data_IF_129564339269
#
_entry.id   IF_129564339269
#
_cell.length_a   1.000
_cell.length_b   1.000
_cell.length_c   1.000
_cell.angle_alpha   90.00
_cell.angle_beta   90.00
_cell.angle_gamma   90.00
#
_symmetry.space_group_name_H-M   'P 1'
#
loop_
_entity.id
_entity.type
_entity.pdbx_description
1 polymer ?
#
# COMPACT_ATOMS: atom_id res chain seq x y z
N UNK A 1 -3.79 -25.07 6.97
CA UNK A 1 -2.13 -25.47 6.71
C UNK A 1 -1.80 -25.69 8.40
N UNK A 2 -0.93 -26.02 8.29
CA UNK A 2 -0.48 -26.14 9.61
C UNK A 2 -0.27 -24.97 10.48
N UNK A 3 -0.41 -23.48 10.41
CA UNK A 3 -0.02 -22.49 11.05
C UNK A 3 -1.37 -22.11 11.55
N UNK A 4 -2.62 -22.38 10.57
CA UNK A 4 -3.84 -21.75 10.85
C UNK A 4 -4.57 -22.83 11.84
N UNK A 5 -4.50 -23.79 11.56
CA UNK A 5 -4.35 -25.28 13.21
C UNK A 5 -3.71 -24.83 14.43
N UNK A 6 -2.62 -24.00 14.26
CA UNK A 6 -1.76 -23.74 15.05
C UNK A 6 -2.49 -22.50 15.64
N UNK A 7 -3.29 -21.40 15.03
CA UNK A 7 -3.87 -20.52 15.76
C UNK A 7 -5.28 -20.82 16.33
N UNK A 8 -5.99 -21.40 15.59
CA UNK A 8 -7.40 -22.13 16.20
C UNK A 8 -6.68 -22.76 17.57
N UNK A 9 -6.08 -23.20 17.84
CA UNK A 9 -5.82 -24.18 19.34
C UNK A 9 -5.67 -22.60 20.13
N UNK A 10 -5.40 -21.54 19.85
CA UNK A 10 -4.57 -20.29 20.89
C UNK A 10 -5.97 -19.04 20.36
N UNK A 11 -6.28 -19.33 19.60
CA UNK A 11 -7.29 -17.66 18.87
C UNK A 11 -8.25 -18.13 17.94
N UNK A 12 -9.27 -19.05 18.91
CA UNK A 12 -10.52 -19.64 18.09
C UNK A 12 -11.29 -18.13 17.56
N UNK A 13 -11.33 -17.24 17.99
CA UNK A 13 -12.17 -15.58 17.20
C UNK A 13 -11.20 -15.70 16.38
N UNK A 14 -10.06 -15.71 16.28
CA UNK A 14 -9.01 -15.18 14.72
C UNK A 14 -9.24 -16.09 14.03
N UNK A 15 -9.22 -17.38 14.51
CA UNK A 15 -9.57 -18.06 13.10
C UNK A 15 -10.89 -18.42 12.68
N UNK A 16 -11.32 -17.84 13.42
CA UNK A 16 -13.07 -18.07 12.47
C UNK A 16 -13.58 -16.79 12.05
N UNK A 17 -12.70 -15.65 11.93
CA UNK A 17 -12.73 -14.80 11.31
C UNK A 17 -11.49 -14.38 10.26
N UNK A 18 -10.77 -15.24 10.18
CA UNK A 18 -9.55 -15.22 8.95
C UNK A 18 -9.89 -16.19 7.94
N UNK A 19 -9.53 -15.72 6.78
CA UNK A 19 -9.89 -17.29 6.01
C UNK A 19 -8.58 -17.63 6.10
N UNK A 20 -8.96 -19.35 6.25
CA UNK A 20 -7.28 -20.10 6.19
C UNK A 20 -6.14 -19.77 5.08
N UNK A 21 -6.62 -19.45 4.09
CA UNK A 21 -5.59 -19.18 3.23
C UNK A 21 -4.92 -17.80 2.84
N UNK A 22 -5.47 -16.81 3.65
CA UNK A 22 -4.59 -15.46 3.89
C UNK A 22 -3.31 -15.49 5.57
N UNK A 23 -2.61 -16.73 4.60
CA UNK A 23 -1.19 -17.09 5.18
C UNK A 23 -0.59 -15.95 5.52
N UNK A 24 -0.31 -14.54 5.55
CA UNK A 24 -0.07 -13.43 5.78
C UNK A 24 -0.71 -13.35 7.19
N UNK A 25 -1.93 -12.88 7.22
CA UNK A 25 -2.81 -12.39 8.01
C UNK A 25 -2.69 -13.88 9.11
N UNK A 26 -3.20 -15.11 9.29
CA UNK A 26 -2.97 -16.18 9.89
C UNK A 26 -1.39 -16.03 10.62
N UNK A 27 -0.43 -16.40 9.41
CA UNK A 27 0.79 -15.91 10.53
C UNK A 27 1.10 -15.04 10.88
N UNK A 28 0.52 -14.03 11.30
CA UNK A 28 0.65 -12.38 12.06
C UNK A 28 0.50 -12.66 12.97
N UNK A 29 -1.13 -13.42 13.00
CA UNK A 29 -1.62 -13.89 14.15
C UNK A 29 -1.24 -15.06 15.17
N UNK A 30 -0.67 -15.58 14.87
CA UNK A 30 0.21 -16.67 15.56
C UNK A 30 1.53 -16.10 15.92
N UNK A 31 2.10 -15.16 15.11
CA UNK A 31 3.50 -14.73 15.93
C UNK A 31 3.14 -13.59 16.60
N UNK A 32 2.07 -13.07 16.77
CA UNK A 32 1.85 -11.86 17.88
C UNK A 32 1.83 -13.01 19.12
N UNK A 33 0.71 -13.84 19.53
CA UNK A 33 0.77 -14.78 20.24
C UNK A 33 2.15 -15.66 20.59
N UNK A 34 2.44 -16.09 19.77
CA UNK A 34 4.34 -16.66 20.42
C UNK A 34 5.28 -15.82 21.23
N UNK A 35 5.01 -14.69 20.42
CA UNK A 35 6.19 -13.56 20.95
C UNK A 35 5.69 -13.38 21.58
N UNK A 36 4.47 -12.65 22.58
CA UNK A 36 3.88 -11.95 23.68
C UNK A 36 3.09 -12.87 24.63
N UNK A 37 2.65 -13.91 24.11
CA UNK A 37 1.61 -14.57 25.27
C UNK A 37 0.51 -14.50 24.91
N UNK A 38 -0.20 -13.48 24.85
CA UNK A 38 -1.75 -12.71 24.25
C UNK A 38 -2.03 -12.98 22.90
N UNK A 39 -2.86 -13.22 22.53
CA UNK A 39 -3.70 -13.57 21.68
C UNK A 39 -3.62 -12.20 20.89
N UNK A 40 -4.20 -12.17 19.47
CA UNK A 40 -4.06 -10.82 18.50
C UNK A 40 -5.62 -10.07 18.85
N UNK A 41 -6.86 -11.42 18.91
CA UNK A 41 -8.39 -10.64 19.81
C UNK A 41 -8.18 -10.03 21.10
N UNK A 42 -7.26 -10.82 21.86
CA UNK A 42 -7.07 -10.07 23.02
C UNK A 42 -6.26 -8.50 23.29
N UNK A 43 -5.21 -8.43 22.41
CA UNK A 43 -4.85 -7.15 21.60
C UNK A 43 -5.85 -6.48 20.92
N UNK A 44 -6.50 -6.39 20.40
CA UNK A 44 -7.59 -5.99 19.65
C UNK A 44 -8.74 -5.31 20.42
N UNK A 45 -8.63 -6.00 21.80
CA UNK A 45 -9.57 -5.40 22.97
C UNK A 45 -9.16 -4.52 24.20
N UNK A 46 -8.07 -4.59 23.95
CA UNK A 46 -7.00 -3.90 25.20
C UNK A 46 -7.69 -1.94 24.28
N UNK A 47 -7.87 -0.89 25.59
CA UNK A 47 -7.91 0.09 25.07
C UNK A 47 -6.36 0.58 24.77
N UNK A 48 -6.51 1.12 23.48
CA UNK A 48 -5.67 2.34 22.85
C UNK A 48 -4.96 2.97 23.96
N UNK A 49 -3.84 2.64 24.04
CA UNK A 49 -2.50 3.99 25.01
C UNK A 49 -2.65 5.04 24.79
N UNK A 50 -2.82 6.20 24.12
CA UNK A 50 -2.20 7.13 23.76
C UNK A 50 -0.66 6.55 23.87
N UNK A 51 -0.16 7.50 23.05
CA UNK A 51 1.76 7.35 23.57
C UNK A 51 1.89 9.26 23.59
N UNK A 52 1.49 9.98 23.16
CA UNK A 52 1.42 11.48 23.60
C UNK A 52 0.50 11.95 24.08
N UNK A 53 -0.65 11.75 25.30
CA UNK A 53 -1.71 12.30 25.44
C UNK A 53 -1.74 13.82 25.26
N UNK A 54 -1.10 14.73 25.74
CA UNK A 54 -1.15 16.10 25.48
C UNK A 54 -0.72 16.95 24.32
N UNK A 55 -0.23 15.72 23.29
CA UNK A 55 -0.58 16.06 21.16
C UNK A 55 -1.72 16.19 20.75
N UNK A 56 -2.39 17.51 20.50
CA UNK A 56 -3.60 17.62 19.74
C UNK A 56 -2.54 17.67 18.21
N UNK A 57 -3.64 16.84 17.25
CA UNK A 57 -3.23 16.79 15.68
C UNK A 57 -4.38 17.38 15.52
N UNK A 58 -3.93 18.11 14.24
CA UNK A 58 -4.46 18.59 12.74
C UNK A 58 -4.51 17.79 11.65
N UNK A 59 -5.59 17.14 11.48
CA UNK A 59 -5.00 16.32 10.21
C UNK A 59 -5.47 16.77 8.57
N UNK A 60 -4.68 16.66 8.06
CA UNK A 60 -5.06 17.82 6.57
C UNK A 60 -5.08 16.39 5.43
N UNK A 61 -6.53 16.10 5.19
CA UNK A 61 -6.34 15.19 4.25
C UNK A 61 -6.37 15.64 2.26
N UNK A 62 -5.74 15.68 1.49
CA UNK A 62 -5.44 15.75 0.46
C UNK A 62 -6.07 14.80 -0.51
N UNK A 63 -7.02 15.63 -0.70
CA UNK A 63 -8.06 15.23 -2.07
C UNK A 63 -8.10 15.64 -3.17
N UNK A 64 -6.95 15.52 -4.28
CA UNK A 64 -7.09 16.05 -5.57
C UNK A 64 -7.84 15.41 -6.36
N UNK A 65 -8.67 15.76 -7.71
CA UNK A 65 -9.38 15.52 -8.12
C UNK A 65 -8.97 14.34 -9.12
N UNK A 66 -9.99 13.48 -9.44
CA UNK A 66 -9.44 12.17 -10.05
C UNK A 66 -8.54 12.12 -11.05
N UNK A 67 -8.76 12.90 -12.24
CA UNK A 67 -7.95 13.13 -13.11
C UNK A 67 -6.82 14.08 -13.01
N UNK A 68 -6.85 14.72 -11.92
CA UNK A 68 -5.41 15.24 -12.08
C UNK A 68 -4.25 14.59 -11.49
N UNK A 69 -4.71 13.28 -10.50
CA UNK A 69 -4.24 12.22 -9.49
C UNK A 69 -3.70 11.29 -10.56
N UNK A 70 -4.74 10.88 -11.83
CA UNK A 70 -4.64 9.65 -13.00
C UNK A 70 -3.46 10.65 -13.77
N UNK A 71 -3.56 11.42 -14.20
CA UNK A 71 -2.43 12.79 -15.25
C UNK A 71 -1.41 11.92 -14.77
N UNK A 72 -1.13 12.49 -13.01
CA UNK A 72 0.35 12.93 -12.10
C UNK A 72 0.75 11.62 -12.12
N UNK A 73 0.22 10.27 -11.78
CA UNK A 73 0.17 9.05 -12.12
C UNK A 73 0.80 8.42 -13.68
N UNK A 74 0.07 8.69 -14.52
CA UNK A 74 0.95 8.53 -16.11
C UNK A 74 2.39 9.31 -16.00
N UNK A 75 2.53 10.54 -15.82
CA UNK A 75 3.72 11.11 -16.19
C UNK A 75 4.64 10.84 -15.35
N UNK A 76 4.38 10.35 -13.93
CA UNK A 76 5.57 9.79 -13.47
C UNK A 76 5.90 8.55 -13.86
N UNK A 77 5.12 7.58 -14.07
CA UNK A 77 5.34 6.65 -14.63
C UNK A 77 6.29 6.50 -15.96
N UNK A 78 5.93 7.46 -17.04
CA UNK A 78 6.64 7.97 -18.20
C UNK A 78 8.18 8.59 -17.91
N UNK A 79 8.24 9.15 -16.91
CA UNK A 79 9.47 10.15 -15.78
C UNK A 79 9.97 8.61 -15.50
N UNK A 80 9.83 7.67 -14.95
CA UNK A 80 10.68 6.75 -14.62
C UNK A 80 11.10 5.61 -15.49
N UNK A 81 10.08 5.29 -16.46
CA UNK A 81 10.42 5.14 -18.18
C UNK A 81 11.76 5.65 -18.48
N UNK A 82 12.08 7.16 -18.71
CA UNK A 82 12.80 7.93 -19.07
C UNK A 82 13.51 7.42 -18.68
N UNK A 83 13.65 7.51 -16.89
CA UNK A 83 15.08 7.36 -16.20
C UNK A 83 15.57 5.82 -15.92
N UNK A 84 15.17 4.65 -16.93
CA UNK A 84 15.51 3.81 -16.49
C UNK A 84 14.98 2.50 -16.07
N UNK A 85 13.72 2.69 -15.93
CA UNK A 85 13.37 1.78 -14.88
C UNK A 85 13.45 0.40 -15.57
N UNK A 86 12.98 0.42 -17.00
CA UNK A 86 12.76 -1.23 -17.65
C UNK A 86 15.03 -2.07 -17.37
N UNK A 87 15.85 -0.88 -17.49
CA UNK A 87 17.24 -1.39 -17.17
C UNK A 87 17.09 -1.88 -15.74
N UNK A 88 16.15 -1.55 -14.67
CA UNK A 88 16.34 -1.59 -13.37
C UNK A 88 15.39 -2.90 -13.29
N UNK A 89 14.27 -3.37 -13.82
CA UNK A 89 13.78 -4.45 -13.89
C UNK A 89 14.10 -5.41 -14.74
N UNK A 90 15.39 -5.25 -15.65
CA UNK A 90 16.12 -6.23 -15.82
C UNK A 90 17.44 -6.98 -15.09
N UNK A 91 17.84 -5.77 -14.41
CA UNK A 91 18.79 -6.20 -13.14
C UNK A 91 18.17 -7.12 -12.21
N UNK A 92 16.79 -6.72 -12.29
CA UNK A 92 15.89 -7.44 -10.76
C UNK A 92 15.88 -8.53 -11.18
N UNK A 93 14.98 -9.13 -12.56
CA UNK A 93 14.94 -10.55 -13.00
C UNK A 93 16.48 -11.47 -13.06
N UNK A 94 17.34 -10.64 -13.22
CA UNK A 94 18.72 -11.44 -13.22
C UNK A 94 18.72 -12.01 -12.04
N UNK A 95 18.76 -11.41 -10.86
CA UNK A 95 18.43 -12.06 -9.52
C UNK A 95 17.81 -13.60 -9.44
N UNK A 96 16.87 -13.84 -10.12
CA UNK A 96 16.02 -14.72 -9.79
C UNK A 96 15.48 -15.17 -8.94
N UNK A 97 14.96 -14.07 -8.00
CA UNK A 97 14.34 -13.86 -6.72
C UNK A 97 12.90 -14.39 -6.41
N UNK A 98 12.51 -15.26 -5.65
CA UNK A 98 10.58 -15.47 -5.47
C UNK A 98 9.90 -14.50 -5.76
N UNK A 99 8.90 -14.94 -6.50
CA UNK A 99 8.25 -14.40 -7.03
C UNK A 99 7.15 -13.31 -5.93
N UNK A 100 7.13 -14.26 -4.73
CA UNK A 100 6.33 -13.75 -3.62
C UNK A 100 6.79 -12.50 -3.11
N UNK A 101 8.26 -12.51 -3.12
CA UNK A 101 8.94 -10.96 -2.71
C UNK A 101 8.10 -9.43 -3.11
N UNK A 102 8.02 -8.80 -2.04
CA UNK A 102 7.96 -7.58 -2.35
C UNK A 102 8.24 -6.48 -3.28
N UNK A 103 9.72 -6.76 -3.64
CA UNK A 103 10.11 -6.03 -5.12
C UNK A 103 10.03 -6.65 -6.24
N UNK A 104 9.45 -7.80 -6.17
CA UNK A 104 9.09 -8.17 -7.29
C UNK A 104 7.40 -8.05 -8.08
N UNK A 105 6.64 -7.85 -6.82
CA UNK A 105 5.06 -7.24 -7.01
C UNK A 105 5.03 -5.69 -6.86
N UNK A 106 6.46 -4.83 -6.99
CA UNK A 106 6.04 -3.42 -6.86
C UNK A 106 5.11 -3.03 -8.15
N UNK A 107 4.52 -2.06 -7.99
CA UNK A 107 4.43 -1.33 -9.58
C UNK A 107 5.08 -1.12 -10.82
N UNK A 108 4.72 -1.69 -11.88
CA UNK A 108 5.83 -1.69 -13.18
C UNK A 108 6.83 -2.75 -13.20
N UNK A 109 7.01 -3.40 -11.75
CA UNK A 109 7.45 -4.26 -11.94
C UNK A 109 7.06 -5.84 -12.65
N UNK A 110 6.11 -6.27 -12.45
CA UNK A 110 5.57 -7.72 -13.11
C UNK A 110 5.10 -7.41 -14.59
N UNK A 111 5.11 -5.76 -14.87
CA UNK A 111 4.51 -5.51 -16.72
C UNK A 111 5.69 -5.70 -17.32
N UNK A 112 6.89 -4.87 -16.69
CA UNK A 112 8.05 -4.91 -17.53
C UNK A 112 8.57 -5.63 -17.29
N UNK A 113 8.56 -6.88 -16.44
CA UNK A 113 9.15 -7.90 -16.36
C UNK A 113 8.57 -9.12 -18.05
N UNK A 114 6.92 -9.10 -18.04
CA UNK A 114 6.46 -9.72 -18.70
C UNK A 114 6.99 -9.60 -20.57
N UNK A 115 7.28 -8.41 -20.54
CA UNK A 115 8.07 -7.32 -21.50
C UNK A 115 9.35 -7.95 -21.72
N UNK A 116 10.48 -7.92 -21.41
CA UNK A 116 11.46 -8.78 -20.90
C UNK A 116 11.59 -10.23 -21.15
N UNK A 117 10.43 -10.66 -21.04
CA UNK A 117 10.56 -12.22 -21.12
C UNK A 117 9.43 -12.47 -22.56
N UNK A 118 9.09 -11.73 -23.42
CA UNK A 118 8.42 -11.80 -24.59
C UNK A 118 7.44 -12.02 -24.74
N UNK A 119 6.41 -11.89 -23.24
CA UNK A 119 5.13 -11.69 -23.53
C UNK A 119 4.31 -10.94 -23.89
N UNK A 120 4.86 -9.58 -23.92
CA UNK A 120 4.06 -8.47 -24.63
C UNK A 120 5.04 -7.52 -25.24
N UNK A 121 4.14 -6.50 -26.06
CA UNK A 121 5.05 -5.34 -26.55
C UNK A 121 5.46 -4.48 -24.96
N UNK A 122 6.64 -3.70 -25.52
CA UNK A 122 6.90 -2.54 -24.36
C UNK A 122 5.60 -1.59 -24.11
N UNK A 123 4.88 -1.34 -25.58
CA UNK A 123 3.71 0.04 -25.44
C UNK A 123 2.67 -1.05 -24.42
N UNK A 124 2.28 -2.44 -24.64
CA UNK A 124 1.21 -3.40 -23.66
C UNK A 124 2.00 -3.18 -22.60
N UNK A 125 2.97 -3.50 -21.78
CA UNK A 125 3.78 -2.83 -20.51
C UNK A 125 3.75 -1.67 -19.77
N UNK A 126 3.96 -1.31 -20.68
CA UNK A 126 3.86 0.34 -19.83
C UNK A 126 2.17 0.54 -20.13
N UNK A 127 1.41 0.92 -20.83
CA UNK A 127 0.02 0.82 -20.61
C UNK A 127 -0.63 0.17 -19.29
N UNK A 128 -0.46 -1.19 -18.98
CA UNK A 128 -0.45 -2.06 -18.14
C UNK A 128 0.15 -1.15 -16.88
N UNK A 129 1.10 -1.36 -16.71
CA UNK A 129 1.85 -0.32 -15.41
C UNK A 129 1.12 0.93 -15.02
N UNK A 130 0.75 1.87 -16.11
CA UNK A 130 -0.26 2.82 -16.19
C UNK A 130 -1.51 2.93 -15.24
N UNK A 131 -2.25 1.69 -16.06
CA UNK A 131 -3.41 1.18 -15.46
C UNK A 131 -3.48 0.80 -13.97
N UNK A 132 -2.04 -0.12 -13.54
CA UNK A 132 -2.31 -0.55 -12.53
C UNK A 132 -1.88 0.56 -11.21
N UNK A 133 -1.25 1.37 -11.48
CA UNK A 133 -0.83 2.28 -10.87
C UNK A 133 -1.67 3.26 -10.86
N UNK A 134 -3.17 3.74 -11.41
CA UNK A 134 -4.22 4.13 -11.89
C UNK A 134 -4.96 3.35 -10.54
N UNK A 135 -5.60 2.67 -10.82
CA UNK A 135 -5.94 1.67 -9.79
C UNK A 135 -5.71 1.29 -8.26
N UNK A 136 -4.43 1.68 -8.35
CA UNK A 136 -3.90 1.33 -6.74
C UNK A 136 -4.03 3.27 -6.40
N UNK A 137 -4.01 4.12 -7.02
CA UNK A 137 -4.40 5.15 -6.30
C UNK A 137 -5.77 5.44 -6.03
N UNK A 138 -6.82 4.92 -7.25
CA UNK A 138 -8.18 4.76 -6.75
C UNK A 138 -8.52 4.07 -5.36
N UNK A 139 -7.88 2.89 -5.16
CA UNK A 139 -8.20 2.03 -4.05
C UNK A 139 -7.57 2.76 -2.25
N UNK A 140 -6.63 4.20 -2.59
CA UNK A 140 -6.40 4.49 -1.84
C UNK A 140 -7.14 5.85 -1.54
N UNK A 141 -7.64 6.41 -2.57
CA UNK A 141 -8.54 7.45 -2.41
C UNK A 141 -10.13 7.05 -1.61
N UNK A 142 -10.22 5.45 -2.20
CA UNK A 142 -11.41 4.75 -1.44
C UNK A 142 -11.28 4.70 -0.13
N UNK A 143 -9.93 4.23 0.53
CA UNK A 143 -9.60 4.30 1.98
C UNK A 143 -9.49 5.34 2.23
N UNK A 144 -8.89 6.49 2.10
CA UNK A 144 -8.81 7.99 2.60
C UNK A 144 -10.15 8.44 2.83
N UNK A 145 -11.24 8.40 1.87
CA UNK A 145 -12.42 8.42 1.89
C UNK A 145 -13.40 7.55 3.01
N UNK A 146 -13.41 6.44 3.34
CA UNK A 146 -13.65 5.76 4.46
C UNK A 146 -13.40 5.69 5.63
N UNK A 147 -12.30 5.71 5.59
CA UNK A 147 -11.55 5.25 7.10
C UNK A 147 -10.66 6.06 7.54
N UNK A 148 -9.99 7.46 7.38
CA UNK A 148 -9.63 9.31 7.31
C UNK A 148 -10.70 10.28 7.78
N UNK A 149 -10.82 10.31 9.06
CA UNK A 149 -11.39 11.84 9.02
C UNK A 149 -10.54 12.89 9.51
N UNK A 150 -10.34 13.57 8.57
CA UNK A 150 -9.63 14.71 8.88
C UNK A 150 -10.24 16.41 9.01
N UNK A 151 -9.24 16.85 9.62
CA UNK A 151 -10.32 18.29 10.11
C UNK A 151 -10.03 19.51 9.00
N UNK A 152 -9.27 19.16 8.19
CA UNK A 152 -9.21 19.83 6.61
C UNK A 152 -9.25 19.10 5.42
N UNK A 153 -10.00 19.47 4.75
CA UNK A 153 -9.83 18.36 3.37
C UNK A 153 -9.55 19.40 2.12
N UNK A 154 -8.10 18.95 1.72
CA UNK A 154 -7.99 20.03 0.70
C UNK A 154 -7.98 19.69 -0.82
N UNK A 155 -8.81 19.99 -1.66
CA UNK A 155 -9.40 19.35 -3.15
C UNK A 155 -7.89 19.65 -4.19
N UNK A 156 -6.70 19.91 -3.82
CA UNK A 156 -5.79 20.04 -4.83
C UNK A 156 -4.60 19.38 -4.85
N UNK A 157 -3.72 19.10 -5.27
CA UNK A 157 -2.10 18.62 -5.05
C UNK A 157 -1.35 19.25 -3.99
N UNK A 158 -0.31 18.67 -3.31
CA UNK A 158 0.75 19.36 -2.70
C UNK A 158 1.46 19.90 -3.85
N UNK A 159 2.25 21.08 -3.95
CA UNK A 159 3.08 21.36 -4.50
C UNK A 159 4.39 21.41 -4.08
N UNK A 160 4.70 21.19 -2.98
CA UNK A 160 6.46 21.26 -2.29
C UNK A 160 6.63 22.23 -1.64
N UNK A 161 5.55 23.06 -1.34
CA UNK A 161 5.95 24.57 -0.54
C UNK A 161 4.96 24.50 0.69
N UNK A 162 5.64 23.53 1.45
CA UNK A 162 4.99 23.69 2.88
C UNK A 162 4.32 25.27 3.54
N UNK A 163 5.81 26.11 3.90
CA UNK A 163 4.92 27.54 3.72
C UNK A 163 3.55 28.08 3.29
N UNK A 164 3.59 28.03 2.18
CA UNK A 164 2.63 28.52 1.00
C UNK A 164 1.29 27.73 1.47
N UNK A 165 1.68 26.18 1.42
CA UNK A 165 0.20 25.46 2.12
C UNK A 165 -0.15 25.91 3.00
N UNK A 166 0.38 26.40 3.98
CA UNK A 166 0.10 26.42 5.53
C UNK A 166 -0.93 27.74 5.61
N UNK A 167 -0.07 28.74 4.72
CA UNK A 167 -1.13 30.04 4.54
C UNK A 167 -1.95 29.73 3.81
N UNK A 168 -2.47 29.27 2.79
CA UNK A 168 -3.17 28.51 2.21
C UNK A 168 -4.67 28.12 2.78
N UNK A 169 -4.21 27.26 4.22
CA UNK A 169 -5.12 26.55 4.97
C UNK A 169 -5.45 27.78 6.25
N UNK A 170 -4.95 28.95 6.02
CA UNK A 170 -4.88 29.64 7.55
C UNK A 170 -6.08 30.96 7.13
N UNK A 171 -6.24 30.55 5.54
CA UNK A 171 -6.96 31.98 5.06
C UNK A 171 -7.87 31.62 4.70
#
# INVERSE_FOLDING_TARGET
GAVYEALAKVDIAAAERLNPNDTSRVTRAYEVWKQTGITITEWHRRPMVKKLPEAVFDIIKLCPPAEELDSRCYLRFDRMMSAGALEEVRRLTELKLPGNLPAMKALGVPELAAYLNGQCSLEAAVAAGKLHTRQYAKRQRTWFANKLKADVVWEHCYEGNAEEFLKRLNG
#
